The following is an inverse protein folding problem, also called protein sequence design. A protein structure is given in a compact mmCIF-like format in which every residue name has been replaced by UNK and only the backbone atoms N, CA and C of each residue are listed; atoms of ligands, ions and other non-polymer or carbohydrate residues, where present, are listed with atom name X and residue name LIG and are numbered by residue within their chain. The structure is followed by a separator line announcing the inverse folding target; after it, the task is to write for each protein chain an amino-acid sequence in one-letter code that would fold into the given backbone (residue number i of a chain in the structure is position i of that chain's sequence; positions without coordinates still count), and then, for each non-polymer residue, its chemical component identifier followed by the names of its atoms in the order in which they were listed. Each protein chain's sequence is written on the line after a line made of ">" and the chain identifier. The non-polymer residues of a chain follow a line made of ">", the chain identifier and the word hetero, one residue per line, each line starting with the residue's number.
data_IF_589601571420
#
_entry.id   IF_589601571420
#
_cell.length_a   1.000
_cell.length_b   1.000
_cell.length_c   1.000
_cell.angle_alpha   90.00
_cell.angle_beta   90.00
_cell.angle_gamma   90.00
#
_symmetry.space_group_name_H-M   'P 1'
#
loop_
_entity.id
_entity.type
_entity.pdbx_description
1 polymer ?
#
# COMPACT_ATOMS: atom_id res chain seq x y z
N UNK A 1 -3.20 3.81 11.53
CA UNK A 1 -4.48 4.01 12.35
C UNK A 1 -4.41 2.67 13.78
N UNK A 2 -5.03 3.37 14.88
CA UNK A 2 -4.71 2.44 15.63
C UNK A 2 -5.54 0.88 15.15
N UNK A 3 -6.40 0.89 14.63
CA UNK A 3 -6.87 -0.27 14.58
C UNK A 3 -6.24 -1.24 14.04
N UNK A 4 -5.31 -0.99 13.37
CA UNK A 4 -4.32 -2.12 12.48
C UNK A 4 -3.39 -2.25 13.20
N UNK A 5 -3.14 -1.87 14.28
CA UNK A 5 -1.46 -1.87 14.94
C UNK A 5 -2.11 -3.11 16.05
N UNK A 6 -3.83 -3.39 16.40
CA UNK A 6 -4.43 -4.14 17.07
C UNK A 6 -5.02 -5.47 16.14
N UNK A 7 -4.78 -5.77 15.23
CA UNK A 7 -5.21 -7.00 14.52
C UNK A 7 -4.84 -7.93 15.13
N UNK A 8 -5.25 -9.57 15.69
CA UNK A 8 -5.08 -10.59 16.02
C UNK A 8 -3.48 -10.81 15.10
N UNK A 9 -2.53 -11.63 15.44
CA UNK A 9 -1.33 -12.16 14.58
C UNK A 9 -1.68 -12.99 13.84
N UNK A 10 -2.62 -14.16 14.36
CA UNK A 10 -3.27 -14.89 13.53
C UNK A 10 -3.87 -14.86 12.31
N UNK A 11 -4.59 -13.74 12.34
CA UNK A 11 -5.43 -12.49 10.99
C UNK A 11 -6.22 -13.57 10.22
N UNK A 12 -7.15 -14.18 11.11
CA UNK A 12 -8.11 -15.39 10.68
C UNK A 12 -9.35 -14.55 9.56
N UNK A 13 -9.43 -13.68 9.84
CA UNK A 13 -10.48 -12.79 8.75
C UNK A 13 -9.60 -11.51 7.70
N UNK A 14 -8.84 -10.90 8.44
CA UNK A 14 -7.47 -9.74 8.21
C UNK A 14 -5.81 -10.32 8.19
N UNK A 15 -5.39 -10.53 7.78
CA UNK A 15 -3.96 -10.05 7.25
C UNK A 15 -3.17 -8.91 7.12
N UNK A 16 -2.67 -8.60 7.74
CA UNK A 16 -1.48 -7.22 7.86
C UNK A 16 -0.09 -7.56 7.51
N UNK A 17 0.47 -7.02 6.66
CA UNK A 17 1.46 -7.20 6.43
C UNK A 17 2.08 -5.65 5.60
N UNK A 18 3.62 -5.89 5.47
CA UNK A 18 4.30 -4.73 4.46
C UNK A 18 5.28 -5.26 3.64
N UNK A 19 5.53 -5.03 2.56
CA UNK A 19 6.10 -5.60 1.34
C UNK A 19 6.33 -4.66 0.35
N UNK A 20 7.39 -4.31 -0.28
CA UNK A 20 7.98 -3.27 -1.59
C UNK A 20 6.89 -3.76 -2.27
N UNK A 21 6.81 -5.23 -2.83
CA UNK A 21 6.01 -5.57 -3.85
C UNK A 21 5.26 -6.73 -3.52
N UNK A 22 3.80 -7.38 -4.11
CA UNK A 22 3.13 -7.87 -3.87
C UNK A 22 2.63 -9.09 -5.40
N UNK A 23 3.25 -10.11 -5.86
CA UNK A 23 2.17 -10.90 -6.69
C UNK A 23 1.02 -11.95 -6.01
N UNK A 24 0.15 -11.63 -7.06
CA UNK A 24 -1.32 -12.32 -6.90
C UNK A 24 -1.57 -12.95 -8.22
N UNK A 25 -1.38 -14.93 -8.14
CA UNK A 25 -2.04 -15.51 -9.36
C UNK A 25 -3.52 -16.34 -8.63
N UNK A 26 -4.46 -15.55 -8.84
CA UNK A 26 -5.89 -15.51 -8.65
C UNK A 26 -6.51 -16.87 -9.77
N UNK A 27 -7.24 -18.24 -9.16
CA UNK A 27 -7.44 -18.90 -10.35
C UNK A 27 -8.27 -18.49 -11.55
N UNK A 28 -9.11 -17.53 -11.12
CA UNK A 28 -10.07 -17.18 -12.04
C UNK A 28 -9.81 -15.51 -12.44
N UNK A 29 -10.01 -14.61 -13.29
CA UNK A 29 -9.49 -13.37 -13.48
C UNK A 29 -10.52 -12.54 -12.87
N UNK A 30 -10.02 -11.74 -11.16
CA UNK A 30 -10.36 -11.11 -10.88
C UNK A 30 -10.06 -9.77 -11.01
N UNK A 31 -11.65 -8.38 -10.66
CA UNK A 31 -12.14 -7.55 -10.89
C UNK A 31 -11.04 -6.40 -9.60
N UNK A 32 -10.62 -5.80 -10.15
CA UNK A 32 -9.90 -4.86 -9.87
C UNK A 32 -9.82 -3.41 -9.92
N UNK A 33 -9.86 -2.83 -8.69
CA UNK A 33 -9.91 -1.21 -9.25
C UNK A 33 -8.56 -0.72 -9.08
N UNK A 34 -7.99 0.32 -10.03
CA UNK A 34 -6.95 1.34 -9.41
C UNK A 34 -7.36 2.59 -9.74
N UNK A 35 -7.90 3.58 -8.91
CA UNK A 35 -8.02 4.68 -8.19
C UNK A 35 -8.89 4.80 -8.95
N UNK A 36 -9.90 4.25 -9.67
CA UNK A 36 -11.40 4.87 -10.41
C UNK A 36 -11.25 3.09 -11.79
N UNK A 37 -9.93 2.94 -11.98
CA UNK A 37 -10.37 2.56 -13.53
C UNK A 37 -10.13 1.19 -13.32
N UNK A 38 -11.14 0.68 -13.16
CA UNK A 38 -11.78 -0.90 -13.80
C UNK A 38 -10.32 -1.63 -14.51
N UNK A 39 -10.15 -2.99 -14.29
CA UNK A 39 -8.93 -3.39 -14.42
C UNK A 39 -9.46 -4.65 -14.11
N UNK A 40 -9.60 -6.11 -15.03
CA UNK A 40 -9.17 -7.80 -14.57
C UNK A 40 -8.03 -8.59 -15.18
N UNK A 41 -7.37 -9.17 -14.15
CA UNK A 41 -6.24 -9.98 -14.65
C UNK A 41 -6.22 -11.05 -14.09
N UNK A 42 -5.34 -11.86 -14.64
CA UNK A 42 -5.10 -13.62 -14.77
C UNK A 42 -4.30 -13.69 -13.58
N UNK A 43 -3.20 -12.58 -13.81
CA UNK A 43 -1.87 -12.52 -12.68
C UNK A 43 -1.65 -11.15 -13.04
N UNK A 44 -1.24 -10.52 -11.57
CA UNK A 44 -0.69 -9.11 -11.66
C UNK A 44 1.01 -9.27 -10.54
N UNK A 45 1.32 -7.95 -10.50
CA UNK A 45 2.08 -8.07 -9.71
C UNK A 45 2.09 -6.51 -9.25
N UNK A 46 1.76 -6.14 -8.01
CA UNK A 46 1.99 -4.89 -7.59
C UNK A 46 3.10 -4.24 -6.95
N UNK A 47 3.67 -3.08 -7.37
CA UNK A 47 5.24 -2.61 -6.88
C UNK A 47 5.05 -1.42 -6.78
N UNK A 48 5.64 -0.84 -5.30
CA UNK A 48 5.93 0.58 -4.85
C UNK A 48 7.28 0.68 -5.60
N UNK A 49 6.90 1.80 -6.07
CA UNK A 49 8.61 2.82 -6.86
C UNK A 49 8.82 3.87 -5.85
N UNK A 50 9.85 4.19 -5.37
CA UNK A 50 10.05 4.87 -4.51
C UNK A 50 10.24 6.26 -4.96
N UNK A 51 9.81 7.36 -4.34
CA UNK A 51 10.35 8.63 -4.71
C UNK A 51 10.16 8.62 -6.22
N UNK A 52 8.80 8.64 -7.32
CA UNK A 52 8.62 8.80 -8.54
C UNK A 52 8.39 9.82 -8.68
N UNK A 53 7.64 10.22 -8.11
CA UNK A 53 7.06 11.59 -8.13
C UNK A 53 7.07 12.56 -6.84
N UNK A 54 7.61 13.71 -7.33
CA UNK A 54 7.43 15.05 -6.28
C UNK A 54 6.19 15.43 -5.96
N UNK A 55 6.18 15.96 -4.94
CA UNK A 55 4.58 16.42 -4.86
C UNK A 55 4.79 16.87 -3.24
N UNK A 56 3.89 18.52 -3.73
CA UNK A 56 3.77 19.70 -2.63
C UNK A 56 3.02 19.26 -1.42
N UNK A 57 3.06 19.05 -0.29
CA UNK A 57 2.44 18.30 0.87
C UNK A 57 2.64 19.82 1.91
N UNK A 58 1.76 19.54 2.84
CA UNK A 58 1.84 20.09 4.01
C UNK A 58 3.13 20.34 4.54
N UNK A 59 3.64 21.04 5.95
CA UNK A 59 4.26 20.88 6.53
C UNK A 59 4.60 19.56 7.52
N UNK A 60 3.26 19.22 8.19
CA UNK A 60 2.89 18.09 8.88
C UNK A 60 2.05 17.41 8.28
N UNK A 61 2.68 16.32 6.99
CA UNK A 61 1.62 15.68 6.42
C UNK A 61 1.65 14.32 7.28
N UNK A 62 0.82 14.17 7.65
CA UNK A 62 0.46 12.52 8.45
C UNK A 62 0.86 11.10 7.68
N UNK A 63 0.83 11.12 6.39
CA UNK A 63 1.02 10.58 5.60
C UNK A 63 2.58 9.45 5.36
N UNK A 64 3.44 10.77 4.92
CA UNK A 64 4.97 11.12 5.37
C UNK A 64 5.12 10.29 6.85
N UNK A 65 5.42 9.11 6.55
CA UNK A 65 7.06 9.04 8.00
C UNK A 65 7.47 10.14 8.89
N UNK A 66 7.07 10.72 9.49
CA UNK A 66 8.10 11.88 10.26
C UNK A 66 9.66 11.72 9.76
N UNK A 67 9.95 11.71 8.57
CA UNK A 67 11.95 11.98 8.30
C UNK A 67 12.19 12.71 9.32
N UNK A 68 12.91 11.99 9.84
CA UNK A 68 14.25 12.88 11.01
C UNK A 68 14.55 14.15 10.31
N UNK A 69 14.26 15.27 11.26
CA UNK A 69 14.29 16.84 10.83
C UNK A 69 15.35 16.82 9.56
N UNK A 70 15.46 16.64 8.24
CA UNK A 70 16.16 17.42 7.53
C UNK A 70 16.83 18.92 7.72
N UNK A 71 17.86 19.18 8.78
CA UNK A 71 18.55 20.14 9.43
C UNK A 71 19.40 20.21 8.07
N UNK A 72 18.70 21.59 7.42
CA UNK A 72 19.75 22.94 6.58
C UNK A 72 19.80 24.07 6.85
#
# INVERSE_FOLDING_TARGET
>A
ARELQQLPPDGEYISYWQTPWLEVHPEEAIPVNLDGEPLRFSTVRYEAVPKAIQLIVPPNCELLSQGSKLTA
#
